data_IF_030130419864
#
_entry.id   IF_030130419864
#
_cell.length_a   1.000
_cell.length_b   1.000
_cell.length_c   1.000
_cell.angle_alpha   90.00
_cell.angle_beta   90.00
_cell.angle_gamma   90.00
#
_symmetry.space_group_name_H-M   'P 1'
#
loop_
_entity.id
_entity.type
_entity.pdbx_description
1 polymer ?
#
# COMPACT_ATOMS: atom_id res chain seq x y z
N UNK A 1 -4.98 -16.34 7.15
CA UNK A 1 -5.71 -16.27 7.19
C UNK A 1 -6.93 -15.61 6.71
N UNK A 2 -7.39 -14.02 7.39
CA UNK A 2 -8.18 -13.36 7.16
C UNK A 2 -8.47 -12.87 5.92
N UNK A 3 -7.31 -12.12 5.06
CA UNK A 3 -7.09 -11.77 3.83
C UNK A 3 -7.72 -12.48 2.81
N UNK A 4 -7.51 -13.75 2.83
CA UNK A 4 -7.89 -14.85 2.25
C UNK A 4 -9.29 -14.90 1.94
N UNK A 5 -9.92 -14.88 3.00
CA UNK A 5 -11.31 -15.15 3.54
C UNK A 5 -11.78 -13.92 2.82
N UNK A 6 -11.77 -12.59 3.36
CA UNK A 6 -11.82 -11.29 2.58
C UNK A 6 -11.86 -11.26 0.93
N UNK A 7 -10.84 -11.83 0.68
CA UNK A 7 -11.28 -12.07 -0.85
C UNK A 7 -11.94 -12.59 -1.64
N UNK A 8 -12.45 -14.01 -0.69
CA UNK A 8 -13.29 -15.23 -1.28
C UNK A 8 -14.36 -14.61 -0.97
N UNK A 9 -15.05 -13.77 -0.46
CA UNK A 9 -16.08 -13.08 -0.46
C UNK A 9 -16.60 -11.99 -1.05
N UNK A 10 -15.47 -11.20 -1.20
CA UNK A 10 -15.69 -9.90 -2.67
C UNK A 10 -15.81 -10.58 -3.65
N UNK A 11 -15.63 -11.72 -4.36
CA UNK A 11 -15.18 -11.95 -5.58
C UNK A 11 -14.80 -11.53 -6.37
N UNK A 12 -13.07 -10.84 -5.57
CA UNK A 12 -11.69 -10.87 -6.48
C UNK A 12 -11.25 -12.23 -6.90
N UNK A 13 -10.52 -12.27 -7.62
CA UNK A 13 -9.72 -13.77 -8.52
C UNK A 13 -9.10 -13.97 -7.36
N UNK A 14 -8.73 -15.30 -7.43
CA UNK A 14 -8.33 -15.44 -6.63
C UNK A 14 -6.53 -14.86 -6.31
N UNK A 15 -6.45 -14.36 -5.16
CA UNK A 15 -4.98 -13.19 -4.72
C UNK A 15 -3.95 -13.96 -5.38
N UNK A 16 -3.05 -13.42 -5.78
CA UNK A 16 -1.60 -13.34 -6.63
C UNK A 16 -0.93 -12.90 -5.14
N UNK A 17 -1.00 -14.21 -4.33
CA UNK A 17 0.27 -14.04 -3.25
C UNK A 17 1.86 -13.89 -3.54
N UNK A 18 2.79 -12.97 -3.57
CA UNK A 18 4.12 -12.87 -3.56
C UNK A 18 4.61 -13.17 -2.01
N UNK A 19 5.10 -14.11 -1.85
CA UNK A 19 5.78 -14.30 -0.16
C UNK A 19 7.41 -13.99 -0.17
N UNK A 20 8.28 -13.36 0.35
CA UNK A 20 9.37 -13.14 0.59
C UNK A 20 10.22 -12.22 -1.01
N UNK A 21 9.13 -11.58 -1.40
CA UNK A 21 9.98 -11.39 -2.73
C UNK A 21 11.06 -10.82 -2.14
N UNK A 22 12.51 -10.47 -3.35
CA UNK A 22 13.29 -9.58 -3.37
C UNK A 22 13.16 -8.32 -4.28
N UNK A 23 13.96 -7.36 -4.04
CA UNK A 23 13.32 -5.99 -4.77
C UNK A 23 13.26 -6.29 -6.27
N UNK A 24 14.19 -7.21 -6.63
CA UNK A 24 13.94 -7.50 -8.08
C UNK A 24 12.98 -7.98 -8.31
N UNK A 25 12.53 -8.86 -7.85
CA UNK A 25 11.30 -10.22 -7.69
C UNK A 25 10.03 -8.93 -7.54
N UNK A 26 9.76 -7.71 -6.94
CA UNK A 26 8.97 -6.63 -6.83
C UNK A 26 8.66 -5.70 -7.88
N UNK A 27 9.78 -5.50 -8.82
CA UNK A 27 9.99 -4.78 -9.94
C UNK A 27 9.67 -5.61 -10.94
N UNK A 28 10.29 -6.64 -11.34
CA UNK A 28 9.14 -7.41 -12.22
C UNK A 28 7.91 -7.69 -11.98
N UNK A 29 7.28 -7.88 -10.51
CA UNK A 29 5.95 -8.01 -10.62
C UNK A 29 5.45 -6.58 -10.87
N UNK A 30 5.90 -5.75 -11.08
CA UNK A 30 5.14 -4.20 -10.77
C UNK A 30 4.99 -3.98 -12.34
N UNK A 31 6.41 -4.70 -13.53
CA UNK A 31 6.57 -4.13 -14.60
C UNK A 31 5.55 -5.47 -15.49
N UNK A 32 5.24 -6.30 -14.90
CA UNK A 32 3.90 -7.08 -15.18
C UNK A 32 2.35 -6.54 -14.78
N UNK A 33 2.65 -5.86 -13.95
CA UNK A 33 1.31 -5.25 -13.57
C UNK A 33 1.12 -4.16 -14.53
N UNK A 34 1.94 -3.39 -14.76
CA UNK A 34 1.98 -2.30 -15.70
C UNK A 34 1.57 -2.45 -17.35
N UNK A 35 1.75 -3.84 -17.36
CA UNK A 35 1.78 -4.37 -19.10
C UNK A 35 0.62 -5.11 -18.84
N UNK A 36 -0.31 -5.09 -17.86
CA UNK A 36 -1.48 -6.45 -17.98
C UNK A 36 -2.54 -5.44 -17.97
N UNK A 37 -3.53 -6.27 -18.80
CA UNK A 37 -5.02 -5.54 -19.43
C UNK A 37 -6.03 -5.88 -18.55
N UNK A 38 -5.99 -4.46 -17.41
CA UNK A 38 -7.15 -4.72 -16.57
C UNK A 38 -8.38 -4.30 -17.17
N UNK A 39 -8.70 -4.17 -18.14
CA UNK A 39 -10.11 -3.80 -19.14
C UNK A 39 -11.41 -4.34 -18.07
N UNK A 40 -11.09 -5.63 -18.67
CA UNK A 40 -12.41 -6.31 -17.45
C UNK A 40 -12.35 -6.72 -16.01
N UNK A 41 -11.61 -5.50 -15.57
CA UNK A 41 -11.70 -5.53 -13.81
C UNK A 41 -12.21 -3.90 -13.46
N UNK A 42 -13.14 -3.81 -12.08
CA UNK A 42 -13.46 -2.63 -12.14
C UNK A 42 -12.08 -2.19 -10.82
N UNK A 43 -11.40 -2.44 -10.61
CA UNK A 43 -10.37 -2.07 -9.49
C UNK A 43 -8.97 -2.71 -9.38
N UNK A 44 -8.09 -2.06 -9.05
CA UNK A 44 -6.90 -2.70 -8.66
C UNK A 44 -6.58 -2.77 -7.01
N UNK A 45 -6.22 -3.63 -6.20
CA UNK A 45 -6.00 -3.98 -4.85
C UNK A 45 -4.89 -3.90 -4.84
N UNK A 46 -4.05 -3.43 -3.81
CA UNK A 46 -2.37 -3.80 -3.66
C UNK A 46 -2.29 -3.85 -2.06
N UNK A 47 -1.86 -4.99 -1.90
CA UNK A 47 -1.70 -5.00 -0.04
C UNK A 47 -0.53 -5.61 0.00
N UNK A 48 0.68 -4.66 0.81
CA UNK A 48 1.90 -4.70 1.14
C UNK A 48 1.83 -5.09 2.57
N UNK A 49 2.66 -5.83 3.03
CA UNK A 49 2.86 -6.22 4.60
C UNK A 49 4.32 -7.13 5.16
N UNK A 50 4.80 -6.03 5.48
CA UNK A 50 6.54 -6.05 5.62
C UNK A 50 6.98 -5.15 6.66
N UNK A 51 7.93 -5.19 7.21
CA UNK A 51 8.83 -4.78 7.82
C UNK A 51 9.04 -2.70 6.95
N UNK A 52 8.94 -1.82 7.63
CA UNK A 52 9.48 -0.67 7.29
C UNK A 52 10.45 0.48 7.84
N UNK A 53 10.86 1.76 7.15
CA UNK A 53 10.97 2.95 7.71
C UNK A 53 10.78 3.51 7.56
N UNK A 54 11.29 4.69 7.89
CA UNK A 54 11.14 6.45 7.45
C UNK A 54 11.22 7.16 5.84
N UNK A 55 10.33 7.26 5.34
CA UNK A 55 10.39 8.44 3.96
C UNK A 55 9.74 6.83 2.78
N UNK A 56 8.83 5.92 3.98
CA UNK A 56 8.28 5.21 2.32
C UNK A 56 8.87 4.08 2.07
N UNK A 57 9.80 3.53 2.85
CA UNK A 57 11.32 2.85 2.48
C UNK A 57 10.53 1.13 2.98
N UNK A 58 10.09 0.09 2.00
CA UNK A 58 9.36 -0.90 2.31
C UNK A 58 10.25 -2.00 2.63
N UNK A 59 10.43 -3.24 3.52
CA UNK A 59 11.92 -4.03 3.50
C UNK A 59 11.33 -5.15 2.45
N UNK A 60 12.09 -5.56 1.49
CA UNK A 60 11.85 -6.89 0.71
C UNK A 60 12.87 -7.97 1.28
N UNK A 61 13.11 -9.30 0.97
CA UNK A 61 13.30 -9.56 1.45
C UNK A 61 15.03 -9.68 1.65
N UNK A 62 15.60 -9.08 0.50
CA UNK A 62 17.02 -8.95 0.64
C UNK A 62 17.37 -7.41 0.71
N UNK A 63 16.71 -6.33 0.51
CA UNK A 63 16.99 -4.80 1.00
C UNK A 63 15.62 -4.28 0.99
N UNK A 64 15.60 -2.41 0.98
CA UNK A 64 14.94 -1.63 1.16
C UNK A 64 14.67 -0.72 -0.29
N UNK A 65 13.20 -1.21 -0.29
CA UNK A 65 12.66 -0.27 -1.74
C UNK A 65 11.66 0.69 -1.37
N UNK A 66 11.93 2.08 -2.00
CA UNK A 66 10.91 2.95 -2.29
C UNK A 66 9.13 2.54 -2.71
N UNK A 67 8.26 2.55 -1.77
CA UNK A 67 6.93 2.14 -2.43
C UNK A 67 6.45 2.86 -3.26
N UNK A 68 6.36 4.50 -3.41
CA UNK A 68 5.89 5.18 -4.28
C UNK A 68 6.61 5.14 -5.76
N UNK A 69 7.86 4.87 -5.85
CA UNK A 69 8.25 4.77 -7.01
C UNK A 69 7.98 3.38 -7.84
N UNK A 70 8.66 2.47 -6.61
CA UNK A 70 8.33 1.26 -7.70
C UNK A 70 7.34 0.38 -7.24
N UNK A 71 5.97 0.82 -7.08
CA UNK A 71 4.71 0.46 -6.72
C UNK A 71 3.70 1.02 -7.65
N UNK A 72 3.46 2.51 -6.77
CA UNK A 72 2.54 3.66 -7.02
C UNK A 72 2.83 4.00 -8.49
N UNK A 73 3.64 4.72 -8.91
CA UNK A 73 4.26 5.22 -10.37
C UNK A 73 3.92 3.89 -11.14
N UNK A 74 4.18 2.77 -11.24
CA UNK A 74 4.08 1.61 -12.23
C UNK A 74 2.77 1.30 -12.06
N UNK A 75 1.35 1.33 -11.12
CA UNK A 75 0.59 1.23 -11.76
C UNK A 75 0.24 2.33 -12.29
N UNK A 76 0.05 3.43 -12.06
CA UNK A 76 -0.50 4.53 -12.52
C UNK A 76 0.49 4.75 -13.92
N UNK A 77 1.16 3.88 -14.56
CA UNK A 77 1.73 3.91 -16.06
C UNK A 77 0.72 3.20 -17.08
N UNK A 78 0.02 2.07 -16.16
CA UNK A 78 -0.81 1.37 -16.86
C UNK A 78 -2.46 2.37 -17.21
N UNK A 79 -2.64 2.61 -18.97
CA UNK A 79 -3.54 2.77 -19.09
C UNK A 79 -5.18 2.39 -18.99
N UNK A 80 -5.22 1.07 -18.67
CA UNK A 80 -6.32 0.08 -18.60
C UNK A 80 -6.92 0.39 -16.85
N UNK A 81 -6.52 1.31 -15.90
CA UNK A 81 -6.51 1.45 -14.96
C UNK A 81 -6.80 2.95 -14.57
N UNK A 82 -7.19 4.01 -15.90
CA UNK A 82 -7.02 5.20 -15.69
C UNK A 82 -7.90 5.86 -15.17
N UNK A 83 -9.28 5.20 -15.21
CA UNK A 83 -10.50 5.54 -14.51
C UNK A 83 -10.90 4.77 -13.50
N UNK A 84 -10.49 4.17 -12.88
CA UNK A 84 -10.41 2.93 -12.11
C UNK A 84 -10.10 2.64 -10.84
N UNK A 85 -10.26 3.05 -9.36
CA UNK A 85 -9.96 2.72 -8.16
C UNK A 85 -8.63 2.03 -8.53
N UNK A 86 -7.60 2.25 -7.23
CA UNK A 86 -6.19 1.28 -7.46
C UNK A 86 -5.76 2.07 -5.94
N UNK A 87 -6.45 1.26 -4.95
CA UNK A 87 -6.08 0.80 -3.36
C UNK A 87 -4.44 0.07 -2.91
N UNK A 88 -4.27 0.77 -2.23
CA UNK A 88 -2.91 0.28 -1.45
C UNK A 88 -3.06 0.32 0.04
N UNK A 89 -2.92 -0.62 0.22
CA UNK A 89 -3.11 -1.07 1.86
C UNK A 89 -1.69 -1.43 2.41
N UNK A 90 -1.04 -1.02 2.95
CA UNK A 90 0.73 -1.18 3.74
C UNK A 90 0.32 -1.62 5.36
N UNK A 91 1.07 -2.16 5.32
CA UNK A 91 1.05 -2.66 6.58
C UNK A 91 2.59 -2.84 7.01
N UNK A 92 3.00 -1.58 7.29
CA UNK A 92 4.24 -1.87 7.58
C UNK A 92 4.66 -0.55 8.63
N UNK A 93 6.23 -0.57 9.39
CA UNK A 93 6.79 -0.02 10.57
C UNK A 93 7.12 1.89 9.24
N UNK A 94 6.83 3.08 9.49
CA UNK A 94 7.32 4.25 9.24
C UNK A 94 8.30 5.17 10.36
N UNK A 95 9.01 3.60 10.74
CA UNK A 95 10.12 4.15 11.62
C UNK A 95 9.74 4.58 13.37
N UNK A 96 10.44 4.99 13.77
CA UNK A 96 10.04 5.34 15.41
C UNK A 96 9.75 6.92 15.88
N UNK A 97 8.52 7.44 14.95
CA UNK A 97 7.87 8.58 15.59
C UNK A 97 6.65 7.61 16.51
N UNK A 98 6.97 8.54 18.04
CA UNK A 98 5.96 8.46 18.85
C UNK A 98 4.24 9.50 18.64
N UNK A 99 3.79 8.68 18.58
CA UNK A 99 2.30 9.12 18.19
C UNK A 99 2.03 9.93 19.36
N UNK A 100 2.37 11.66 19.11
CA UNK A 100 1.51 12.23 19.78
C UNK A 100 0.16 12.79 19.40
N UNK A 101 -0.25 12.81 20.34
CA UNK A 101 -1.89 12.83 20.39
C UNK A 101 -2.35 14.21 20.37
N UNK A 102 -2.77 14.80 19.61
CA UNK A 102 -3.08 16.32 19.08
C UNK A 102 -4.38 16.20 20.43
N UNK A 103 -4.01 16.56 21.65
CA UNK A 103 -5.28 16.97 22.19
C UNK A 103 -5.13 18.47 22.40
N UNK A 104 -5.79 19.49 21.25
CA UNK A 104 -5.68 20.84 21.32
C UNK A 104 -6.87 20.83 22.49
N UNK A 105 -6.03 21.50 23.59
CA UNK A 105 -6.52 22.00 24.72
C UNK A 105 -7.60 23.16 24.12
N UNK A 106 -9.01 23.02 24.22
CA UNK A 106 -9.57 24.70 23.89
C UNK A 106 -9.08 25.68 25.19
N UNK A 107 -8.54 26.48 25.46
CA UNK A 107 -8.51 27.27 26.38
C UNK A 107 -10.05 28.34 26.73
N UNK A 108 -10.30 27.58 27.72
CA UNK A 108 -11.72 28.44 27.98
C UNK A 108 -11.78 29.24 28.72
N UNK A 109 -11.58 30.31 27.90
CA UNK A 109 -11.61 31.78 28.42
C UNK A 109 -12.97 31.75 29.44
N UNK A 110 -12.56 31.80 30.62
CA UNK A 110 -13.59 32.46 31.87
C UNK A 110 -12.72 33.39 32.68
N UNK A 111 -12.57 34.51 32.42
CA UNK A 111 -12.83 35.61 33.45
C UNK A 111 -13.71 36.63 33.84
N UNK A 112 -14.95 35.92 33.96
CA UNK A 112 -15.91 36.39 34.64
C UNK A 112 -15.53 36.20 36.27
N UNK A 113 -14.90 37.56 36.61
CA UNK A 113 -15.23 38.07 37.85
C UNK A 113 -14.56 39.68 37.96
#
# INVERSE_FOLDING_TARGET
QLLKQFFTKYRVKTPDICENYTVLRIKDKMKKIAEKDFSKYSCLLVIVMSHGETKDRIQAYDNLYNFEQEVVERVLTNTTLKDKPKLFFIQACKGSATMQHDVTSVATNKNDM
#
